data_IF_886677949866
#
_entry.id   IF_886677949866
#
_cell.length_a   1.000
_cell.length_b   1.000
_cell.length_c   1.000
_cell.angle_alpha   90.00
_cell.angle_beta   90.00
_cell.angle_gamma   90.00
#
_symmetry.space_group_name_H-M   'P 1'
#
loop_
_entity.id
_entity.type
_entity.pdbx_description
1 polymer ?
#
# COMPACT_ATOMS: atom_id res chain seq x y z
N UNK A 1 -29.60 -20.06 22.30
CA UNK A 1 -30.06 -18.49 22.45
C UNK A 1 -28.88 -17.44 22.54
N UNK A 2 -28.01 -17.99 23.36
CA UNK A 2 -26.85 -16.68 23.66
C UNK A 2 -25.93 -16.89 23.00
N UNK A 3 -25.42 -17.74 22.28
CA UNK A 3 -24.14 -17.25 21.03
C UNK A 3 -24.82 -16.70 19.86
N UNK A 4 -26.48 -17.55 19.49
CA UNK A 4 -26.86 -16.51 18.02
C UNK A 4 -26.55 -15.17 17.99
N UNK A 5 -27.01 -14.61 19.49
CA UNK A 5 -27.21 -13.22 19.36
C UNK A 5 -25.63 -12.58 19.47
N UNK A 6 -24.39 -12.89 19.96
CA UNK A 6 -23.49 -12.69 20.26
C UNK A 6 -22.69 -12.69 18.47
N UNK A 7 -23.37 -13.84 17.96
CA UNK A 7 -22.48 -13.99 16.51
C UNK A 7 -23.28 -12.54 16.15
N UNK A 8 -24.57 -12.80 15.75
CA UNK A 8 -24.98 -11.39 15.40
C UNK A 8 -24.71 -10.06 15.35
N UNK A 9 -24.27 -9.43 16.55
CA UNK A 9 -23.58 -8.29 16.90
C UNK A 9 -22.52 -8.39 16.65
N UNK A 10 -21.76 -9.14 16.42
CA UNK A 10 -20.13 -8.78 15.73
C UNK A 10 -20.30 -8.90 14.39
N UNK A 11 -21.41 -9.50 13.90
CA UNK A 11 -21.49 -9.06 12.51
C UNK A 11 -22.07 -7.92 12.10
N UNK A 12 -23.07 -7.13 12.91
CA UNK A 12 -23.76 -6.19 12.47
C UNK A 12 -22.64 -4.52 12.74
N UNK A 13 -21.60 -4.98 13.57
CA UNK A 13 -20.50 -4.58 13.96
C UNK A 13 -19.46 -3.95 12.80
N UNK A 14 -19.45 -5.23 12.38
CA UNK A 14 -18.33 -5.38 11.28
C UNK A 14 -18.83 -4.82 10.17
N UNK A 15 -20.30 -4.99 9.84
CA UNK A 15 -20.67 -3.84 8.92
C UNK A 15 -20.77 -3.04 9.07
N UNK A 16 -21.08 -2.26 10.03
CA UNK A 16 -21.51 -0.65 10.42
C UNK A 16 -19.74 -0.43 10.23
N UNK A 17 -18.65 -1.28 10.59
CA UNK A 17 -17.02 -0.71 10.58
C UNK A 17 -17.15 -0.48 9.38
N UNK A 18 -17.32 -1.70 8.15
CA UNK A 18 -16.76 -1.69 6.77
C UNK A 18 -17.56 0.00 6.49
N UNK A 19 -18.91 -0.07 6.10
CA UNK A 19 -19.64 1.23 5.67
C UNK A 19 -19.07 2.49 6.23
N UNK A 20 -18.79 2.40 7.50
CA UNK A 20 -17.55 3.74 7.55
C UNK A 20 -16.59 3.97 7.23
N UNK A 21 -15.60 3.05 7.02
CA UNK A 21 -14.72 3.16 6.45
C UNK A 21 -14.84 3.00 4.74
N UNK A 22 -15.88 2.88 3.74
CA UNK A 22 -15.80 2.86 2.22
C UNK A 22 -16.34 4.16 2.12
N UNK A 23 -17.17 4.79 3.33
CA UNK A 23 -17.70 6.14 3.22
C UNK A 23 -16.42 7.52 3.63
N UNK A 24 -15.84 6.83 4.16
CA UNK A 24 -14.29 7.38 4.83
C UNK A 24 -13.55 7.77 3.92
N UNK A 25 -13.04 6.40 2.77
CA UNK A 25 -12.24 6.18 2.25
C UNK A 25 -12.87 7.45 0.54
N UNK A 26 -14.12 7.54 0.37
CA UNK A 26 -14.78 8.57 -0.65
C UNK A 26 -14.61 9.47 -0.23
N UNK A 27 -15.19 10.23 1.12
CA UNK A 27 -14.99 11.78 1.79
C UNK A 27 -13.37 11.95 1.00
N UNK A 28 -12.56 11.21 1.97
CA UNK A 28 -11.56 11.21 2.13
C UNK A 28 -10.58 11.84 1.00
N UNK A 29 -10.82 10.65 0.10
CA UNK A 29 -10.31 10.80 -1.88
C UNK A 29 -10.86 12.47 -2.17
N UNK A 30 -12.60 12.98 -2.19
CA UNK A 30 -12.74 14.32 -2.58
C UNK A 30 -11.89 15.57 -1.68
N UNK A 31 -11.55 15.67 -0.37
CA UNK A 31 -11.67 16.41 0.56
C UNK A 31 -10.11 16.52 1.17
N UNK A 32 -9.70 15.35 0.92
CA UNK A 32 -8.47 15.05 1.85
C UNK A 32 -8.94 14.93 3.60
N UNK A 33 -7.99 14.31 4.44
CA UNK A 33 -7.99 13.41 5.46
C UNK A 33 -8.79 14.99 6.57
N UNK A 34 -7.66 15.86 6.57
CA UNK A 34 -8.06 17.00 7.79
C UNK A 34 -9.05 17.61 7.23
N UNK A 35 -9.85 17.80 6.22
CA UNK A 35 -10.68 19.15 5.87
C UNK A 35 -11.90 17.90 5.90
N UNK A 36 -12.69 16.71 6.43
CA UNK A 36 -13.03 15.54 5.98
C UNK A 36 -13.81 15.72 7.78
N UNK A 37 -15.16 16.30 7.72
CA UNK A 37 -15.70 16.15 9.07
C UNK A 37 -15.89 14.79 9.17
N UNK A 38 -16.12 14.52 10.72
CA UNK A 38 -16.72 12.74 10.98
C UNK A 38 -18.43 13.41 10.31
N UNK A 39 -18.93 13.99 10.41
CA UNK A 39 -20.38 14.46 9.97
C UNK A 39 -20.46 13.52 8.58
N UNK A 40 -19.89 14.62 7.80
CA UNK A 40 -19.69 13.96 6.44
C UNK A 40 -19.71 12.27 6.14
N UNK A 41 -18.75 11.83 6.86
CA UNK A 41 -18.42 10.38 6.81
C UNK A 41 -19.64 9.44 7.16
N UNK A 42 -20.28 9.97 8.78
CA UNK A 42 -21.28 9.39 9.17
C UNK A 42 -23.00 9.38 8.09
N UNK A 43 -22.74 10.35 7.87
CA UNK A 43 -24.04 11.18 6.98
C UNK A 43 -24.14 9.95 5.07
N UNK A 44 -22.93 9.73 4.91
CA UNK A 44 -22.35 9.04 3.91
C UNK A 44 -22.56 7.33 4.05
N UNK A 45 -22.29 7.32 5.14
CA UNK A 45 -22.35 5.69 5.39
C UNK A 45 -23.87 5.19 6.09
N UNK A 46 -24.60 6.62 6.26
CA UNK A 46 -25.97 6.39 6.92
C UNK A 46 -26.17 5.63 8.26
N UNK A 47 -24.85 6.79 9.22
CA UNK A 47 -25.15 6.58 10.48
C UNK A 47 -25.00 7.57 11.55
N UNK A 48 -25.22 7.35 12.67
CA UNK A 48 -25.05 8.63 13.40
C UNK A 48 -23.42 8.67 13.94
N UNK A 49 -22.92 9.78 14.58
CA UNK A 49 -21.75 10.12 15.41
C UNK A 49 -21.27 9.60 16.33
N UNK A 50 -22.48 8.84 17.28
CA UNK A 50 -22.69 7.58 18.31
C UNK A 50 -22.15 6.73 17.83
N UNK A 51 -22.97 6.07 16.35
CA UNK A 51 -22.40 4.82 15.89
C UNK A 51 -20.64 4.90 15.40
N UNK A 52 -20.35 6.04 14.91
CA UNK A 52 -19.17 6.66 14.78
C UNK A 52 -17.84 6.06 15.85
N UNK A 53 -18.14 6.72 16.83
CA UNK A 53 -17.38 6.75 17.99
C UNK A 53 -17.38 5.84 19.10
N UNK A 54 -18.10 4.88 18.65
CA UNK A 54 -18.24 3.52 18.99
C UNK A 54 -17.75 2.17 18.53
N UNK A 55 -16.78 3.07 17.24
CA UNK A 55 -16.06 1.51 16.74
C UNK A 55 -14.78 2.27 16.39
N UNK A 56 -14.68 3.82 15.93
CA UNK A 56 -13.69 4.66 16.20
C UNK A 56 -13.26 5.55 16.95
N UNK A 57 -12.06 5.92 17.49
CA UNK A 57 -11.55 6.89 18.40
C UNK A 57 -11.50 8.31 17.53
N UNK A 58 -11.22 8.48 16.48
CA UNK A 58 -11.14 9.34 15.66
C UNK A 58 -10.85 9.04 14.38
N UNK A 59 -11.33 10.64 13.42
CA UNK A 59 -10.95 10.33 11.75
C UNK A 59 -9.98 9.72 11.59
N UNK A 60 -8.80 9.52 12.05
CA UNK A 60 -7.39 9.61 12.14
C UNK A 60 -7.19 8.09 12.01
N UNK A 61 -7.88 7.10 13.21
CA UNK A 61 -8.10 5.61 13.83
C UNK A 61 -8.45 5.19 12.99
N UNK A 62 -9.79 5.49 11.95
CA UNK A 62 -10.65 5.05 11.05
C UNK A 62 -9.61 5.11 9.68
N UNK A 63 -8.68 6.07 10.03
CA UNK A 63 -8.21 5.94 8.54
C UNK A 63 -6.53 4.97 8.31
N UNK A 64 -6.28 4.86 10.00
CA UNK A 64 -5.12 3.89 10.31
C UNK A 64 -5.61 2.32 9.99
N UNK A 65 -7.19 1.90 10.16
CA UNK A 65 -7.02 0.94 9.86
C UNK A 65 -7.93 0.48 8.31
N UNK A 66 -8.35 1.83 7.46
CA UNK A 66 -8.45 1.43 6.21
C UNK A 66 -7.04 1.45 5.53
N UNK A 67 -5.67 1.93 5.75
CA UNK A 67 -4.49 2.21 5.82
C UNK A 67 -4.10 0.23 5.89
N UNK A 68 -4.46 -0.26 6.49
CA UNK A 68 -3.87 -1.56 6.75
C UNK A 68 -4.79 -2.74 6.31
N UNK A 69 -6.01 -2.19 5.84
CA UNK A 69 -6.84 -2.97 4.97
C UNK A 69 -6.27 -2.83 3.28
N UNK A 70 -6.52 -1.74 2.89
CA UNK A 70 -6.02 -1.58 1.69
C UNK A 70 -4.75 -2.10 1.56
N UNK A 71 -3.68 -1.72 2.45
CA UNK A 71 -2.12 -1.95 1.50
C UNK A 71 -2.34 -3.57 2.34
N UNK A 72 -2.69 -4.70 2.96
CA UNK A 72 -2.79 -6.21 2.96
C UNK A 72 -3.43 -6.56 1.49
N UNK A 73 -4.57 -5.79 0.89
CA UNK A 73 -5.50 -6.35 -0.02
C UNK A 73 -4.34 -6.01 -1.67
N UNK A 74 -3.21 -4.77 -1.51
CA UNK A 74 -2.50 -4.65 -2.52
C UNK A 74 -1.80 -5.13 -2.54
N UNK A 75 -0.85 -5.44 -1.15
CA UNK A 75 0.10 -6.60 -1.02
C UNK A 75 -0.09 -8.17 -1.50
N UNK A 76 -1.12 -8.40 -1.34
CA UNK A 76 -1.66 -10.05 -1.79
C UNK A 76 -1.56 -9.78 -3.31
N UNK A 77 -2.58 -9.07 -3.76
CA UNK A 77 -2.25 -8.64 -4.88
C UNK A 77 -1.26 -8.73 -6.11
N UNK A 78 0.32 -7.80 -5.68
CA UNK A 78 1.28 -7.78 -5.43
C UNK A 78 1.70 -9.19 -5.41
N UNK A 79 1.64 -9.80 -4.41
CA UNK A 79 2.57 -11.61 -4.63
C UNK A 79 1.99 -12.18 -5.56
N UNK A 80 0.75 -12.35 -5.34
CA UNK A 80 -0.06 -13.10 -6.70
C UNK A 80 0.37 -12.58 -8.09
N UNK A 81 0.68 -11.76 -8.62
CA UNK A 81 1.04 -10.85 -9.93
C UNK A 81 2.52 -11.33 -9.87
N UNK A 82 3.18 -11.09 -8.68
CA UNK A 82 4.72 -11.67 -8.97
C UNK A 82 4.98 -13.00 -9.13
N UNK A 83 4.35 -14.29 -8.38
CA UNK A 83 4.04 -15.26 -8.72
C UNK A 83 3.95 -15.34 -10.14
N UNK A 84 2.62 -15.33 -10.83
CA UNK A 84 2.52 -15.61 -11.80
C UNK A 84 3.57 -15.03 -13.08
N UNK A 85 4.04 -13.87 -12.79
CA UNK A 85 5.53 -13.42 -13.89
C UNK A 85 6.54 -14.69 -13.60
N UNK A 86 6.91 -14.94 -12.18
CA UNK A 86 7.95 -15.91 -12.05
C UNK A 86 7.31 -17.13 -12.31
N UNK A 87 6.63 -17.51 -12.47
CA UNK A 87 5.96 -18.92 -12.82
C UNK A 87 6.16 -18.92 -14.35
N UNK A 88 6.01 -17.93 -15.16
CA UNK A 88 6.11 -18.18 -16.39
C UNK A 88 7.56 -18.30 -16.96
N UNK A 89 8.53 -17.60 -16.28
CA UNK A 89 9.69 -17.49 -16.72
C UNK A 89 10.64 -18.53 -16.07
N UNK A 90 11.88 -19.14 -17.16
CA UNK A 90 12.30 -19.89 -16.84
C UNK A 90 13.92 -18.87 -16.62
N UNK A 91 14.37 -19.05 -15.58
CA UNK A 91 15.52 -17.58 -15.42
C UNK A 91 16.87 -19.01 -15.02
N UNK A 92 17.55 -18.79 -15.76
CA UNK A 92 19.14 -19.51 -15.41
C UNK A 92 19.94 -18.18 -15.21
N UNK A 93 21.28 -19.16 -14.69
CA UNK A 93 22.37 -18.35 -13.73
C UNK A 93 22.83 -17.29 -14.21
N UNK A 94 22.51 -16.81 -15.61
CA UNK A 94 23.27 -16.35 -16.21
C UNK A 94 22.30 -15.11 -17.18
N UNK A 95 21.10 -15.42 -16.98
CA UNK A 95 19.74 -14.70 -17.94
C UNK A 95 20.02 -13.19 -17.65
N UNK A 96 19.77 -12.13 -18.29
CA UNK A 96 19.39 -10.37 -18.17
C UNK A 96 17.99 -11.00 -17.34
N UNK A 97 17.79 -10.36 -16.35
CA UNK A 97 16.65 -10.40 -15.77
C UNK A 97 16.06 -9.12 -15.73
N UNK A 98 16.59 -8.62 -16.69
CA UNK A 98 15.68 -6.93 -16.94
C UNK A 98 14.79 -7.07 -17.41
N UNK A 99 13.97 -7.65 -18.14
CA UNK A 99 12.79 -7.68 -18.65
C UNK A 99 11.69 -8.47 -17.40
N UNK A 100 12.00 -9.30 -16.51
CA UNK A 100 11.34 -10.14 -15.88
C UNK A 100 11.67 -8.68 -14.64
N UNK A 101 12.61 -8.26 -14.49
CA UNK A 101 12.35 -6.96 -13.13
C UNK A 101 11.80 -5.92 -14.06
N UNK A 102 11.53 -5.76 -14.83
CA UNK A 102 10.95 -4.72 -15.60
C UNK A 102 9.11 -4.93 -15.34
N UNK A 103 8.92 -6.33 -15.96
CA UNK A 103 6.89 -6.41 -15.70
C UNK A 103 7.08 -6.61 -13.97
N UNK A 104 7.71 -6.83 -13.58
CA UNK A 104 7.30 -6.61 -11.78
C UNK A 104 7.28 -5.47 -11.18
N UNK A 105 8.24 -4.48 -11.54
CA UNK A 105 8.10 -3.64 -11.77
C UNK A 105 7.00 -2.48 -12.02
N UNK A 106 6.17 -2.44 -13.26
CA UNK A 106 4.97 -2.34 -13.68
C UNK A 106 3.95 -3.26 -12.90
N UNK A 107 4.31 -4.49 -12.53
CA UNK A 107 2.77 -5.02 -11.71
C UNK A 107 2.68 -4.09 -10.06
N UNK A 108 4.30 -4.13 -9.51
CA UNK A 108 4.16 -2.84 -8.55
C UNK A 108 3.48 -1.49 -8.63
N UNK A 109 3.61 -1.01 -9.53
CA UNK A 109 3.23 -0.18 -10.13
C UNK A 109 1.69 0.18 -10.18
N UNK A 110 1.17 -1.47 -10.92
CA UNK A 110 -0.50 -1.14 -10.69
C UNK A 110 -0.86 -1.83 -9.45
N UNK A 111 -0.37 -2.06 -9.12
CA UNK A 111 -0.84 -3.05 -7.51
C UNK A 111 -1.00 -1.88 -6.48
N UNK A 112 0.41 -1.01 -6.47
CA UNK A 112 0.44 -0.48 -4.91
C UNK A 112 -0.19 0.70 -4.96
N UNK A 113 -0.31 1.80 -6.40
CA UNK A 113 -0.32 3.19 -6.59
C UNK A 113 -1.47 4.12 -7.69
N UNK A 114 -2.21 2.50 -8.49
CA UNK A 114 -2.89 2.91 -9.85
C UNK A 114 -3.91 3.62 -9.35
N UNK A 115 -4.22 4.41 -7.92
CA UNK A 115 -4.98 5.14 -7.36
C UNK A 115 -4.22 6.19 -6.95
N UNK A 116 -4.45 7.31 -7.95
CA UNK A 116 -3.76 8.76 -7.26
C UNK A 116 -4.04 9.54 -6.06
N UNK A 117 -5.14 9.32 -5.60
CA UNK A 117 -6.32 9.72 -4.40
C UNK A 117 -5.74 8.79 -3.61
N UNK A 118 -4.95 7.57 -3.27
CA UNK A 118 -4.37 6.82 -1.81
C UNK A 118 -2.57 7.32 -2.33
N UNK A 119 -2.61 7.59 -2.98
CA UNK A 119 -1.12 8.51 -2.80
C UNK A 119 -1.39 9.38 -2.47
N UNK A 120 -2.09 10.62 -2.12
CA UNK A 120 -2.50 11.97 -2.18
C UNK A 120 -2.81 11.35 -0.58
N UNK A 121 -3.31 10.49 -0.16
CA UNK A 121 -3.61 10.22 1.14
C UNK A 121 -3.17 9.97 1.95
N UNK A 122 -2.35 8.74 1.43
CA UNK A 122 -1.02 8.21 2.66
C UNK A 122 0.22 9.44 2.76
N UNK A 123 0.33 10.40 1.48
CA UNK A 123 1.35 11.47 1.96
C UNK A 123 0.63 12.70 2.97
N UNK A 124 -0.73 12.85 2.88
CA UNK A 124 -0.73 13.62 4.13
C UNK A 124 -1.09 13.39 5.40
N UNK A 125 -1.38 11.80 5.62
CA UNK A 125 -1.52 10.86 6.82
C UNK A 125 -0.16 11.03 7.41
N UNK A 126 1.23 10.70 6.41
CA UNK A 126 2.62 10.98 7.13
C UNK A 126 2.71 12.27 7.60
N UNK A 127 2.35 13.26 6.78
CA UNK A 127 3.04 14.66 7.33
C UNK A 127 2.09 14.86 8.74
N UNK A 128 0.24 14.13 8.88
CA UNK A 128 -0.13 14.22 9.82
C UNK A 128 0.87 13.64 11.25
N UNK A 129 1.53 12.47 11.30
CA UNK A 129 1.97 11.92 11.79
C UNK A 129 3.22 12.49 12.32
N UNK A 130 4.40 13.30 11.62
CA UNK A 130 5.14 14.10 11.44
C UNK A 130 4.73 15.33 12.21
N UNK A 131 3.71 16.34 12.28
CA UNK A 131 2.81 16.77 13.07
C UNK A 131 2.18 16.65 14.47
N UNK A 132 1.79 15.54 14.75
CA UNK A 132 0.79 15.14 16.22
C UNK A 132 1.91 13.83 16.44
N UNK A 133 2.43 14.12 17.52
CA UNK A 133 3.35 13.41 18.38
C UNK A 133 2.56 11.85 18.75
N UNK A 134 1.02 12.42 19.19
CA UNK A 134 0.11 11.55 19.68
C UNK A 134 -0.23 10.31 18.41
N UNK A 135 -0.14 10.36 17.43
CA UNK A 135 -0.73 9.11 16.59
C UNK A 135 0.72 8.82 15.66
N UNK A 136 1.60 9.86 15.77
CA UNK A 136 3.24 9.65 15.11
C UNK A 136 3.59 8.08 15.02
N UNK A 137 3.54 7.44 16.11
CA UNK A 137 4.04 5.84 16.64
C UNK A 137 3.34 4.70 15.84
N UNK A 138 2.29 5.20 15.66
CA UNK A 138 1.35 4.55 15.37
C UNK A 138 1.06 4.52 13.86
N UNK A 139 1.66 5.44 12.99
CA UNK A 139 1.50 5.74 11.75
C UNK A 139 2.65 5.11 10.98
N UNK A 140 3.94 5.41 12.12
CA UNK A 140 5.23 4.73 11.97
C UNK A 140 5.20 3.79 11.96
N UNK A 141 4.38 3.03 12.78
CA UNK A 141 3.97 1.17 12.84
C UNK A 141 3.81 1.20 12.06
N UNK A 142 2.24 1.37 11.25
CA UNK A 142 1.84 0.80 10.32
C UNK A 142 1.90 0.92 8.63
N UNK A 143 3.74 2.18 8.53
CA UNK A 143 4.69 2.08 7.53
C UNK A 143 5.32 0.92 7.31
N UNK A 144 6.17 0.84 8.60
CA UNK A 144 7.14 -0.03 8.94
C UNK A 144 6.29 -1.63 8.29
N UNK A 145 5.30 -2.11 8.82
CA UNK A 145 4.73 -3.19 8.99
C UNK A 145 4.60 -3.52 7.17
N UNK A 146 3.98 -2.08 6.72
CA UNK A 146 3.56 -2.38 5.25
C UNK A 146 5.11 -2.94 4.29
N UNK A 147 6.13 -1.80 4.57
CA UNK A 147 7.84 -2.33 4.20
C UNK A 147 8.61 -3.38 4.34
N UNK A 148 8.03 -3.79 5.66
CA UNK A 148 8.63 -5.46 6.15
C UNK A 148 7.52 -6.53 5.52
N UNK A 149 6.46 -6.44 5.17
CA UNK A 149 5.34 -7.57 4.39
C UNK A 149 6.01 -6.86 2.83
N UNK A 150 6.38 -5.96 1.89
CA UNK A 150 6.77 -5.82 1.09
C UNK A 150 8.09 -6.46 0.52
N UNK A 151 9.24 -6.53 1.85
CA UNK A 151 10.35 -7.04 1.97
C UNK A 151 10.36 -8.85 1.60
N UNK A 152 9.20 -9.11 2.61
CA UNK A 152 8.90 -10.74 2.21
C UNK A 152 8.52 -10.93 1.07
N UNK A 153 7.71 -10.07 0.25
CA UNK A 153 7.44 -10.66 -1.03
C UNK A 153 8.68 -10.60 -2.01
N UNK A 154 9.70 -9.39 -1.39
CA UNK A 154 11.00 -9.11 -2.65
C UNK A 154 11.56 -10.57 -2.27
N UNK A 155 11.74 -11.11 -0.90
CA UNK A 155 12.89 -11.95 -0.83
C UNK A 155 12.18 -13.68 -1.08
N UNK A 156 11.37 -13.90 -1.45
CA UNK A 156 9.97 -15.14 -1.72
C UNK A 156 10.44 -14.72 -3.49
N UNK A 157 10.24 -13.26 -3.89
CA UNK A 157 10.23 -13.70 -5.28
C UNK A 157 11.93 -13.48 -6.15
N UNK A 158 12.84 -13.46 -4.97
CA UNK A 158 14.50 -13.72 -5.60
C UNK A 158 15.15 -15.19 -5.19
N UNK A 159 13.51 -15.64 -4.04
CA UNK A 159 14.61 -17.39 -3.88
C UNK A 159 13.98 -17.90 -4.96
N UNK A 160 13.17 -17.84 -5.41
CA UNK A 160 12.29 -18.66 -6.37
C UNK A 160 13.24 -18.28 -8.31
N UNK A 161 14.20 -17.35 -7.98
CA UNK A 161 15.45 -17.53 -8.95
C UNK A 161 16.83 -17.35 -8.38
N UNK A 162 16.83 -18.01 -7.85
CA UNK A 162 18.12 -17.94 -7.06
C UNK A 162 19.13 -17.10 -6.73
N UNK A 163 18.35 -15.70 -6.29
CA UNK A 163 18.70 -14.88 -6.27
C UNK A 163 19.08 -14.18 -4.73
N UNK A 164 19.70 -12.89 -4.58
CA UNK A 164 19.96 -12.51 -3.13
C UNK A 164 20.10 -11.12 -3.51
N UNK A 165 19.38 -10.25 -2.52
CA UNK A 165 20.21 -8.63 -2.45
C UNK A 165 21.84 -8.57 -1.44
N UNK A 166 22.52 -7.18 -2.15
CA UNK A 166 23.55 -7.38 -1.95
C UNK A 166 23.41 -5.94 -0.36
N UNK A 167 22.47 -5.66 -0.03
CA UNK A 167 21.69 -5.12 0.65
C UNK A 167 20.92 -5.87 1.79
N UNK A 168 20.27 -5.20 3.34
CA UNK A 168 19.16 -6.20 3.45
C UNK A 168 18.08 -5.66 2.82
N UNK A 169 16.89 -6.53 3.09
CA UNK A 169 15.73 -6.52 2.36
C UNK A 169 14.97 -5.18 2.94
N UNK A 170 15.44 -4.58 4.07
CA UNK A 170 14.28 -3.49 4.25
C UNK A 170 15.15 -1.97 3.86
N UNK A 171 16.65 -2.18 3.64
CA UNK A 171 16.97 -1.41 2.52
C UNK A 171 17.01 -1.00 1.39
N UNK A 172 16.33 -2.51 0.73
CA UNK A 172 15.97 -2.30 -0.88
C UNK A 172 14.46 -2.02 -0.95
N UNK A 173 13.33 -2.29 -0.06
CA UNK A 173 12.41 -2.08 -0.50
C UNK A 173 12.43 0.41 0.08
N UNK A 174 13.11 0.12 0.65
CA UNK A 174 13.15 1.48 1.52
C UNK A 174 13.75 2.55 -0.18
N UNK A 175 14.88 2.08 -0.67
CA UNK A 175 15.29 2.78 -1.91
C UNK A 175 14.30 2.77 -2.93
N UNK A 176 13.38 1.46 -3.27
CA UNK A 176 12.53 1.49 -3.98
C UNK A 176 11.51 2.28 -3.99
N UNK A 177 10.32 1.93 -2.58
CA UNK A 177 9.63 2.62 -2.85
C UNK A 177 9.91 4.59 -2.65
N UNK A 178 11.29 4.85 -2.06
CA UNK A 178 11.49 6.33 -1.71
C UNK A 178 11.73 6.77 -3.95
N UNK A 179 12.21 5.61 -4.46
CA UNK A 179 12.16 5.68 -6.08
C UNK A 179 11.04 6.15 -6.72
N UNK A 180 10.08 5.15 -6.11
CA UNK A 180 8.53 5.02 -6.50
C UNK A 180 7.78 6.04 -6.18
N UNK A 181 8.12 6.74 -4.98
CA UNK A 181 6.91 7.68 -4.44
C UNK A 181 7.91 9.07 -5.17
N UNK A 182 8.84 9.53 -5.39
CA UNK A 182 9.31 10.29 -6.07
C UNK A 182 8.75 10.69 -7.41
N UNK A 183 9.21 9.52 -8.41
CA UNK A 183 8.51 9.44 -10.08
C UNK A 183 6.99 9.86 -9.44
N UNK A 184 6.10 9.13 -8.59
CA UNK A 184 4.94 9.79 -8.97
C UNK A 184 4.60 10.98 -8.65
N UNK A 185 4.94 11.43 -7.96
CA UNK A 185 4.94 12.80 -7.38
C UNK A 185 5.62 13.79 -8.19
N UNK A 186 6.76 13.54 -9.47
CA UNK A 186 6.84 14.52 -10.18
C UNK A 186 5.80 14.03 -11.35
N UNK A 187 5.59 13.02 -11.58
CA UNK A 187 4.47 12.64 -12.87
C UNK A 187 3.07 13.26 -12.37
N UNK A 188 2.57 13.12 -11.15
CA UNK A 188 1.17 13.96 -10.26
C UNK A 188 1.91 15.74 -10.56
N UNK A 189 2.28 16.42 -10.20
CA UNK A 189 3.05 17.76 -10.48
C UNK A 189 3.15 17.75 -11.93
N UNK A 190 3.20 17.74 -12.77
CA UNK A 190 3.82 17.87 -14.18
C UNK A 190 2.08 17.67 -14.67
N UNK A 191 0.85 17.23 -14.10
CA UNK A 191 0.03 16.84 -14.68
C UNK A 191 -0.34 16.13 -15.96
N UNK A 192 0.47 15.07 -15.85
CA UNK A 192 0.73 14.09 -16.65
C UNK A 192 -0.25 13.02 -16.14
N UNK A 193 -0.75 12.07 -16.86
CA UNK A 193 -1.40 10.58 -16.95
C UNK A 193 -0.60 10.18 -16.03
N UNK A 194 -0.78 8.72 -15.20
CA UNK A 194 0.07 7.61 -14.75
C UNK A 194 0.73 6.72 -15.89
N UNK A 195 1.73 7.06 -15.83
CA UNK A 195 2.37 6.12 -16.60
C UNK A 195 2.84 4.64 -16.81
N UNK A 196 1.89 4.10 -17.50
CA UNK A 196 2.01 2.69 -17.38
C UNK A 196 3.00 2.22 -18.12
N UNK A 197 3.70 3.14 -18.81
CA UNK A 197 4.95 3.14 -20.09
C UNK A 197 6.24 3.98 -20.03
N UNK A 198 6.21 4.91 -18.39
CA UNK A 198 6.47 6.04 -18.53
C UNK A 198 8.41 5.56 -17.77
N UNK A 199 9.39 5.63 -18.52
CA UNK A 199 10.99 5.59 -18.11
C UNK A 199 11.50 5.14 -16.76
N UNK A 200 10.74 6.13 -15.86
CA UNK A 200 10.90 5.47 -14.50
C UNK A 200 10.68 4.39 -14.14
N UNK A 201 9.66 3.76 -14.63
CA UNK A 201 9.14 2.41 -14.36
C UNK A 201 9.80 1.38 -14.77
N UNK A 202 10.07 1.84 -16.76
CA UNK A 202 10.58 0.50 -17.36
C UNK A 202 12.03 0.86 -17.43
N UNK A 203 12.72 1.62 -17.00
CA UNK A 203 14.18 1.63 -16.77
C UNK A 203 14.67 2.12 -15.76
N UNK A 204 14.11 2.74 -15.10
CA UNK A 204 14.95 3.21 -13.69
C UNK A 204 14.74 2.09 -12.36
N UNK A 205 13.62 2.07 -12.00
CA UNK A 205 13.55 0.79 -11.15
C UNK A 205 14.21 -0.33 -11.48
N UNK A 206 14.02 -1.05 -12.50
CA UNK A 206 14.12 -2.29 -13.01
C UNK A 206 16.08 -2.20 -13.17
N UNK A 207 16.82 -1.49 -13.63
CA UNK A 207 17.87 -0.84 -13.80
C UNK A 207 18.83 -0.94 -11.69
N UNK A 208 18.46 -0.35 -11.38
CA UNK A 208 18.13 0.30 -9.38
C UNK A 208 18.24 -1.51 -8.90
N UNK A 209 17.27 -2.25 -9.20
CA UNK A 209 16.86 -3.64 -8.84
C UNK A 209 17.70 -4.26 -9.11
N UNK A 210 18.41 -4.61 -10.61
CA UNK A 210 19.42 -5.30 -10.99
C UNK A 210 20.82 -5.04 -9.98
N UNK A 211 21.19 -3.53 -10.35
CA UNK A 211 22.07 -3.40 -9.79
C UNK A 211 22.06 -3.99 -7.75
N UNK A 212 21.23 -4.18 -7.23
CA UNK A 212 20.68 -4.71 -5.88
C UNK A 212 21.21 -6.34 -5.59
N UNK A 213 20.83 -6.89 -6.86
CA UNK A 213 20.53 -8.17 -7.16
C UNK A 213 21.81 -9.09 -7.65
N UNK A 214 22.27 -10.31 -6.93
CA UNK A 214 23.40 -10.80 -7.20
C UNK A 214 22.56 -12.54 -7.21
N UNK A 215 23.41 -13.73 -7.92
CA UNK A 215 22.95 -15.09 -7.52
C UNK A 215 23.32 -15.44 -6.48
N UNK A 216 22.32 -16.22 -6.25
CA UNK A 216 22.43 -16.73 -4.64
C UNK A 216 23.42 -17.67 -4.91
N UNK A 217 24.62 -17.85 -4.49
CA UNK A 217 25.85 -18.72 -4.24
C UNK A 217 25.30 -20.25 -3.33
#
# INVERSE_FOLDING_TARGET
>A
MTEERGATMTRRRADTRRRLIDAAYEAFSERGIRDTPVELICERAGFTRGAFYSNFSSKEDLFLTLFQEETAVRLERFHDATESVLGETVVHAHDDLSPALGRIAELFMVALSADKNWYLLCAEFRTQGLRQPEIRDRIGAAFRYFHTELAKVLVGALDRIERKLTISPDDAVLVLVALYEQGLQNYLLEGTELPGDGRFVSELIPKVMASLIVPAT
#
